data_IF_577433518408
#
_entry.id   IF_577433518408
#
_cell.length_a   1.000
_cell.length_b   1.000
_cell.length_c   1.000
_cell.angle_alpha   90.00
_cell.angle_beta   90.00
_cell.angle_gamma   90.00
#
_symmetry.space_group_name_H-M   'P 1'
#
loop_
_entity.id
_entity.type
_entity.pdbx_description
1 polymer ?
#
# COMPACT_ATOMS: atom_id res chain seq x y z
N UNK A 1 -72.01 -5.68 28.66
CA UNK A 1 -72.51 -3.99 29.10
C UNK A 1 -71.20 -4.48 29.73
N UNK A 2 -70.30 -2.78 29.36
CA UNK A 2 -69.17 -2.62 30.31
C UNK A 2 -70.11 -1.77 31.68
N UNK A 3 -69.34 -2.57 33.24
CA UNK A 3 -70.36 -1.79 34.14
C UNK A 3 -68.73 -0.82 34.60
N UNK A 4 -70.11 0.52 34.59
CA UNK A 4 -68.96 1.57 34.92
C UNK A 4 -69.46 2.11 36.02
N UNK A 5 -70.32 1.25 37.39
CA UNK A 5 -71.34 2.13 37.79
C UNK A 5 -70.73 2.06 38.96
N UNK A 6 -69.60 1.82 39.14
CA UNK A 6 -68.96 1.96 40.49
C UNK A 6 -67.29 2.12 41.05
N UNK A 7 -66.58 2.95 39.64
CA UNK A 7 -65.41 3.98 39.86
C UNK A 7 -65.17 5.06 40.71
N UNK A 8 -64.67 4.77 42.12
CA UNK A 8 -64.08 5.53 43.20
C UNK A 8 -63.39 6.75 42.47
N UNK A 9 -63.49 7.71 42.98
CA UNK A 9 -62.43 8.77 42.76
C UNK A 9 -61.21 8.93 43.91
N UNK A 10 -60.38 8.96 43.41
CA UNK A 10 -58.94 8.60 43.98
C UNK A 10 -58.65 10.49 44.84
N UNK A 11 -59.30 11.39 44.45
CA UNK A 11 -59.30 12.57 45.30
C UNK A 11 -60.04 12.99 46.21
N UNK A 12 -61.03 12.03 46.20
CA UNK A 12 -62.07 12.77 46.81
C UNK A 12 -63.53 11.38 47.28
N UNK A 13 -62.50 10.75 48.73
CA UNK A 13 -63.39 9.61 49.28
C UNK A 13 -64.94 9.76 49.43
N UNK A 14 -65.13 8.24 48.82
CA UNK A 14 -67.16 7.96 49.12
C UNK A 14 -67.65 8.86 47.57
N UNK A 15 -66.71 9.31 47.03
CA UNK A 15 -67.65 9.33 45.20
C UNK A 15 -67.40 8.75 44.63
N UNK A 16 -68.31 8.59 43.52
CA UNK A 16 -68.12 8.30 41.99
C UNK A 16 -67.63 8.68 41.03
N UNK A 17 -66.72 8.61 40.28
CA UNK A 17 -66.38 9.05 39.09
C UNK A 17 -67.80 8.73 38.24
N UNK A 18 -67.90 10.12 37.23
CA UNK A 18 -69.60 9.60 36.41
C UNK A 18 -69.00 10.09 35.33
N UNK A 19 -68.02 10.66 34.98
CA UNK A 19 -67.57 12.03 33.54
C UNK A 19 -66.54 11.48 33.80
N UNK A 20 -65.76 11.10 31.70
CA UNK A 20 -64.52 11.25 31.63
C UNK A 20 -64.54 13.39 31.20
N UNK A 21 -63.28 13.83 31.57
CA UNK A 21 -62.26 14.76 31.23
C UNK A 21 -61.72 14.95 29.97
N UNK A 22 -62.04 15.39 29.10
CA UNK A 22 -61.41 14.91 27.14
C UNK A 22 -60.26 15.38 27.59
N UNK A 23 -59.92 16.89 27.79
CA UNK A 23 -58.36 17.54 28.12
C UNK A 23 -57.72 16.64 29.11
N UNK A 24 -57.72 16.20 29.97
CA UNK A 24 -57.40 15.90 31.25
C UNK A 24 -57.09 14.85 30.66
N UNK A 25 -57.31 13.62 29.99
CA UNK A 25 -57.64 12.33 29.80
C UNK A 25 -58.18 11.47 31.29
N UNK A 26 -58.83 11.80 31.66
CA UNK A 26 -58.97 11.04 33.03
C UNK A 26 -60.58 10.97 33.36
N UNK A 27 -61.07 10.07 34.30
CA UNK A 27 -62.47 9.74 35.22
C UNK A 27 -62.41 11.01 36.34
N UNK A 28 -63.43 11.69 36.41
CA UNK A 28 -63.99 12.71 36.56
C UNK A 28 -65.03 12.76 38.28
N UNK A 29 -65.00 13.16 39.74
CA UNK A 29 -66.54 13.25 40.46
C UNK A 29 -66.96 14.37 40.14
N UNK A 30 -68.17 14.52 40.54
CA UNK A 30 -68.74 15.75 40.92
C UNK A 30 -67.62 16.95 41.72
N UNK A 31 -67.35 16.80 42.46
CA UNK A 31 -66.17 17.65 42.78
C UNK A 31 -64.87 17.92 42.65
N UNK A 32 -64.36 17.10 41.64
CA UNK A 32 -63.37 17.19 40.76
C UNK A 32 -63.88 18.23 40.01
N UNK A 33 -65.12 18.16 39.09
CA UNK A 33 -65.58 19.28 38.08
C UNK A 33 -65.24 20.50 38.59
N UNK A 34 -66.28 20.76 39.97
CA UNK A 34 -65.94 22.22 40.72
C UNK A 34 -65.21 22.71 41.04
N UNK A 35 -64.11 21.82 40.66
CA UNK A 35 -62.84 22.78 41.98
C UNK A 35 -61.45 22.49 40.74
N UNK A 36 -61.63 21.49 39.90
CA UNK A 36 -60.05 21.61 38.98
C UNK A 36 -60.33 21.28 37.64
N UNK A 37 -61.75 21.32 37.33
CA UNK A 37 -62.24 20.76 35.91
C UNK A 37 -63.18 21.46 35.21
N UNK A 38 -62.94 22.56 35.80
CA UNK A 38 -64.38 23.75 35.55
C UNK A 38 -63.92 24.16 34.33
N UNK A 39 -64.92 24.40 33.85
CA UNK A 39 -65.28 24.78 32.23
C UNK A 39 -63.98 23.48 31.10
N UNK A 40 -63.96 22.43 31.70
CA UNK A 40 -63.60 21.71 30.64
C UNK A 40 -64.64 20.53 29.70
N UNK A 41 -64.21 20.06 28.58
CA UNK A 41 -65.34 19.31 28.31
C UNK A 41 -65.01 17.60 28.84
N UNK A 42 -66.81 17.33 28.93
CA UNK A 42 -66.40 16.78 29.76
C UNK A 42 -67.81 15.83 29.17
N UNK A 43 -67.16 14.08 28.74
CA UNK A 43 -67.82 13.48 27.95
C UNK A 43 -68.89 12.26 28.79
N UNK A 44 -69.65 11.33 28.88
CA UNK A 44 -70.19 9.82 29.22
C UNK A 44 -68.60 9.17 29.13
N UNK A 45 -68.47 8.32 30.28
CA UNK A 45 -67.45 7.22 30.51
C UNK A 45 -67.65 6.37 29.29
N UNK A 46 -68.47 6.01 28.52
CA UNK A 46 -68.82 4.91 27.99
C UNK A 46 -67.84 5.43 26.33
N UNK A 47 -68.37 7.01 26.04
CA UNK A 47 -67.68 7.47 24.76
C UNK A 47 -66.33 7.86 25.19
N UNK A 48 -65.84 7.79 26.46
CA UNK A 48 -64.25 8.18 26.47
C UNK A 48 -63.61 7.05 26.44
N UNK A 49 -64.19 5.96 26.93
CA UNK A 49 -63.57 4.61 26.94
C UNK A 49 -63.33 4.39 25.41
N UNK A 50 -64.46 4.37 24.55
CA UNK A 50 -64.00 3.92 23.20
C UNK A 50 -62.80 5.44 22.41
N UNK A 51 -62.95 6.21 23.03
CA UNK A 51 -61.81 7.22 21.88
C UNK A 51 -60.23 6.64 22.57
N UNK A 52 -60.71 6.35 24.22
CA UNK A 52 -59.35 5.90 24.57
C UNK A 52 -58.91 4.59 24.15
N UNK A 53 -59.80 3.15 23.63
CA UNK A 53 -59.62 2.20 23.23
C UNK A 53 -58.84 2.30 21.53
N UNK A 54 -59.90 3.08 20.84
CA UNK A 54 -58.84 3.32 19.31
C UNK A 54 -57.87 4.49 19.44
N UNK A 55 -57.16 5.09 20.25
CA UNK A 55 -56.10 5.95 20.41
C UNK A 55 -55.19 4.91 20.55
N UNK A 56 -55.46 3.65 21.93
CA UNK A 56 -54.50 2.55 22.16
C UNK A 56 -54.40 1.16 20.82
N UNK A 57 -55.47 1.09 20.63
CA UNK A 57 -55.30 0.72 18.92
C UNK A 57 -54.69 1.10 17.77
N UNK A 58 -54.50 2.32 17.36
CA UNK A 58 -53.71 3.09 16.69
C UNK A 58 -52.64 3.23 17.01
N UNK A 59 -52.27 3.18 18.64
CA UNK A 59 -50.56 3.37 19.12
C UNK A 59 -50.12 1.76 18.67
N UNK A 60 -50.79 0.65 19.01
CA UNK A 60 -50.75 -0.85 18.91
C UNK A 60 -49.83 -0.67 17.46
N UNK A 61 -50.64 -0.07 16.34
CA UNK A 61 -50.65 -0.86 15.20
C UNK A 61 -49.37 0.46 14.77
N UNK A 62 -49.06 1.55 15.55
CA UNK A 62 -47.79 2.14 14.75
C UNK A 62 -46.85 1.39 15.70
N UNK A 63 -46.94 0.83 16.83
CA UNK A 63 -45.27 0.18 17.08
C UNK A 63 -45.44 -0.77 16.85
N UNK A 64 -46.64 -1.35 15.99
CA UNK A 64 -46.07 -3.36 15.64
C UNK A 64 -45.45 -2.62 13.92
N UNK A 65 -45.90 -1.59 13.59
CA UNK A 65 -44.95 -1.28 12.28
C UNK A 65 -43.75 -0.58 12.49
N UNK A 66 -43.29 0.20 13.39
CA UNK A 66 -42.46 0.33 13.50
C UNK A 66 -40.96 -0.58 14.11
N UNK A 67 -41.77 -1.84 14.68
CA UNK A 67 -40.89 -2.91 14.96
C UNK A 67 -40.69 -3.78 13.75
N UNK A 68 -41.49 -4.01 12.68
CA UNK A 68 -41.60 -4.47 11.91
C UNK A 68 -39.97 -4.17 10.54
N UNK A 69 -40.37 -2.56 10.57
CA UNK A 69 -38.76 -1.66 10.31
C UNK A 69 -38.30 -1.80 10.88
N UNK A 70 -37.90 -1.99 12.02
CA UNK A 70 -36.71 -1.96 13.07
C UNK A 70 -36.26 -3.14 12.53
N UNK A 71 -36.45 -4.56 12.70
CA UNK A 71 -36.32 -6.19 12.29
C UNK A 71 -35.57 -6.00 10.20
N UNK A 72 -36.28 -5.51 9.98
CA UNK A 72 -35.70 -5.45 8.34
C UNK A 72 -34.79 -4.22 8.23
N UNK A 73 -34.35 -3.52 9.11
CA UNK A 73 -33.44 -2.54 9.12
C UNK A 73 -32.22 -3.53 10.00
N UNK A 74 -32.84 -4.51 10.70
CA UNK A 74 -31.59 -5.19 11.58
C UNK A 74 -30.57 -6.16 10.20
N UNK A 75 -31.73 -6.64 9.58
CA UNK A 75 -30.93 -8.24 8.34
C UNK A 75 -30.61 -7.53 7.99
N UNK A 76 -30.64 -6.22 6.75
CA UNK A 76 -29.65 -5.37 5.66
C UNK A 76 -28.25 -5.30 6.72
N UNK A 77 -28.21 -4.58 7.91
CA UNK A 77 -27.11 -4.38 8.63
C UNK A 77 -26.65 -5.94 8.72
N UNK A 78 -27.02 -6.51 8.84
CA UNK A 78 -26.36 -8.05 9.06
C UNK A 78 -25.96 -8.70 7.68
N UNK A 79 -26.94 -8.46 7.14
CA UNK A 79 -26.08 -9.05 5.58
C UNK A 79 -25.32 -8.08 4.91
N UNK A 80 -25.07 -6.76 4.97
CA UNK A 80 -24.28 -5.65 4.62
C UNK A 80 -23.01 -6.09 5.26
N UNK A 81 -22.55 -6.63 6.66
CA UNK A 81 -21.69 -6.98 7.81
C UNK A 81 -21.07 -8.12 6.88
N UNK A 82 -21.77 -9.03 6.33
CA UNK A 82 -21.37 -10.20 6.02
C UNK A 82 -20.59 -9.74 4.46
N UNK A 83 -21.86 -9.18 4.26
CA UNK A 83 -20.77 -8.99 2.69
C UNK A 83 -19.31 -8.47 2.55
N UNK A 84 -19.39 -7.22 3.66
CA UNK A 84 -18.33 -6.25 3.63
C UNK A 84 -17.01 -7.05 4.35
N UNK A 85 -17.24 -8.29 5.38
CA UNK A 85 -15.95 -9.01 5.90
C UNK A 85 -16.05 -10.13 4.68
N UNK A 86 -16.65 -10.59 3.55
CA UNK A 86 -16.31 -11.00 2.39
C UNK A 86 -15.76 -10.53 1.63
N UNK A 87 -15.67 -9.51 1.17
CA UNK A 87 -15.10 -8.33 0.22
C UNK A 87 -13.92 -7.87 1.00
N UNK A 88 -13.48 -7.98 2.31
CA UNK A 88 -12.39 -7.23 3.38
C UNK A 88 -11.31 -9.03 2.62
N UNK A 89 -12.02 -9.93 2.84
CA UNK A 89 -10.85 -10.91 2.78
C UNK A 89 -10.48 -11.23 1.69
N UNK A 90 -11.06 -11.03 0.35
CA UNK A 90 -11.03 -11.17 -0.76
C UNK A 90 -10.01 -10.02 -1.27
N UNK A 91 -9.77 -8.79 -0.53
CA UNK A 91 -9.18 -7.44 -1.13
C UNK A 91 -7.89 -8.29 -0.09
N UNK A 92 -7.82 -8.48 1.14
CA UNK A 92 -6.68 -8.83 1.80
C UNK A 92 -5.68 -10.39 0.82
N UNK A 93 -6.33 -11.25 0.56
CA UNK A 93 -6.02 -12.40 -0.15
C UNK A 93 -5.14 -11.49 -1.72
N UNK A 94 -6.03 -10.43 -2.50
CA UNK A 94 -5.42 -9.78 -3.48
C UNK A 94 -4.24 -8.72 -3.15
N UNK A 95 -4.15 -8.30 -2.26
CA UNK A 95 -2.89 -7.50 -1.72
C UNK A 95 -1.87 -8.02 -1.18
N UNK A 96 -2.11 -9.38 -0.76
CA UNK A 96 -0.97 -10.29 -0.51
C UNK A 96 -0.16 -10.81 -2.06
N UNK A 97 -1.65 -11.36 -2.57
CA UNK A 97 -0.86 -11.87 -4.16
C UNK A 97 -0.18 -10.92 -5.07
N UNK A 98 -0.51 -9.65 -4.59
CA UNK A 98 0.47 -8.65 -5.30
C UNK A 98 1.70 -8.33 -4.85
N UNK A 99 1.57 -8.48 -3.46
CA UNK A 99 3.17 -8.00 -2.77
C UNK A 99 4.08 -9.28 -2.87
N UNK A 100 3.87 -10.70 -3.03
CA UNK A 100 4.32 -11.75 -3.41
C UNK A 100 4.49 -11.87 -4.83
N UNK A 101 4.02 -11.24 -5.40
CA UNK A 101 4.48 -11.01 -7.33
C UNK A 101 5.16 -10.14 -7.69
N UNK A 102 5.36 -8.42 -6.64
CA UNK A 102 5.78 -7.80 -6.52
C UNK A 102 7.38 -8.00 -5.90
N UNK A 103 7.71 -8.95 -5.07
CA UNK A 103 8.91 -9.66 -4.52
C UNK A 103 9.55 -10.34 -5.32
N UNK A 104 8.43 -11.15 -6.02
CA UNK A 104 9.20 -12.14 -7.00
C UNK A 104 10.12 -11.16 -8.31
N UNK A 105 9.41 -10.47 -8.62
CA UNK A 105 9.90 -9.38 -9.95
C UNK A 105 11.01 -8.50 -9.88
N UNK A 106 11.60 -7.83 -8.07
CA UNK A 106 12.31 -7.23 -7.65
C UNK A 106 13.41 -8.17 -7.16
N UNK A 107 12.86 -9.22 -6.87
CA UNK A 107 14.23 -10.26 -6.55
C UNK A 107 15.01 -10.71 -7.91
N UNK A 108 13.66 -11.36 -9.64
CA UNK A 108 14.58 -11.12 -10.25
C UNK A 108 15.02 -10.48 -11.50
N UNK A 109 14.99 -9.04 -11.15
CA UNK A 109 15.69 -7.50 -11.43
C UNK A 109 17.01 -8.12 -10.81
N UNK A 110 16.76 -7.94 -9.47
CA UNK A 110 18.35 -7.74 -8.65
C UNK A 110 19.37 -9.10 -9.35
N UNK A 111 18.87 -10.35 -9.22
CA UNK A 111 19.46 -11.44 -9.60
C UNK A 111 19.73 -11.11 -11.41
N UNK A 112 19.12 -10.59 -12.53
CA UNK A 112 19.49 -10.09 -13.61
C UNK A 112 20.62 -9.15 -13.56
N UNK A 113 20.64 -7.99 -12.52
CA UNK A 113 21.56 -6.61 -12.51
C UNK A 113 23.12 -7.40 -11.91
N UNK A 114 22.78 -8.32 -11.07
CA UNK A 114 23.89 -9.06 -10.50
C UNK A 114 24.73 -10.01 -11.29
N UNK A 115 23.91 -10.50 -12.13
CA UNK A 115 24.96 -11.24 -13.50
C UNK A 115 25.51 -10.24 -13.88
N UNK A 116 24.81 -9.06 -14.56
CA UNK A 116 25.19 -8.05 -15.33
C UNK A 116 26.47 -7.58 -15.07
N UNK A 117 26.24 -7.97 -13.86
CA UNK A 117 27.45 -6.99 -12.85
C UNK A 117 29.10 -7.83 -13.18
N UNK A 118 28.76 -9.30 -12.76
CA UNK A 118 29.78 -10.42 -12.77
C UNK A 118 30.27 -10.22 -14.38
N UNK A 119 29.70 -10.39 -15.39
CA UNK A 119 29.87 -10.33 -16.33
C UNK A 119 30.93 -8.69 -16.58
N UNK A 120 30.32 -7.80 -16.57
CA UNK A 120 31.25 -6.56 -16.59
C UNK A 120 32.43 -7.08 -16.26
N UNK A 121 32.39 -7.04 -15.08
CA UNK A 121 33.60 -7.69 -14.15
C UNK A 121 34.91 -8.35 -14.86
N UNK A 122 34.10 -9.48 -15.05
CA UNK A 122 35.13 -10.89 -15.36
C UNK A 122 35.53 -9.99 -16.89
N UNK A 123 34.96 -9.25 -17.72
CA UNK A 123 35.09 -9.12 -19.03
C UNK A 123 35.77 -8.00 -19.03
N UNK A 124 36.20 -6.85 -17.80
CA UNK A 124 37.22 -5.99 -17.80
C UNK A 124 38.32 -6.70 -17.29
N UNK A 125 38.61 -7.26 -16.19
CA UNK A 125 39.39 -8.33 -15.54
C UNK A 125 39.76 -9.50 -16.62
N UNK A 126 40.08 -9.94 -17.90
CA UNK A 126 39.98 -10.57 -18.95
C UNK A 126 41.20 -9.34 -19.71
N UNK A 127 40.19 -8.23 -20.13
CA UNK A 127 40.70 -7.33 -20.73
C UNK A 127 41.80 -6.61 -20.08
N UNK A 128 42.11 -6.50 -18.80
CA UNK A 128 43.38 -6.09 -18.05
C UNK A 128 44.57 -7.30 -17.81
N UNK A 129 44.20 -8.44 -17.89
CA UNK A 129 44.97 -9.61 -18.27
C UNK A 129 46.31 -9.81 -19.39
N UNK A 130 44.98 -9.68 -20.03
CA UNK A 130 45.13 -9.25 -21.55
C UNK A 130 46.55 -7.57 -22.14
N UNK A 131 46.23 -6.97 -21.72
CA UNK A 131 46.62 -5.71 -21.57
C UNK A 131 47.70 -5.79 -20.97
N UNK A 132 48.09 -6.64 -19.77
CA UNK A 132 49.61 -6.84 -18.68
C UNK A 132 50.09 -7.17 -19.46
N UNK A 133 49.66 -8.55 -20.40
CA UNK A 133 50.88 -9.58 -21.11
C UNK A 133 51.21 -8.76 -22.10
N UNK A 134 50.67 -8.28 -22.78
CA UNK A 134 51.12 -7.07 -23.89
C UNK A 134 52.32 -6.45 -23.24
N UNK A 135 51.82 -5.57 -22.63
CA UNK A 135 53.02 -5.08 -21.50
C UNK A 135 53.87 -5.36 -21.44
N UNK A 136 54.06 -6.15 -20.85
CA UNK A 136 55.42 -7.63 -20.35
C UNK A 136 55.68 -7.83 -21.31
N UNK A 137 55.50 -8.51 -22.82
CA UNK A 137 56.29 -8.81 -23.62
C UNK A 137 56.54 -7.91 -24.41
N UNK A 138 55.94 -6.32 -24.39
CA UNK A 138 56.89 -5.46 -24.97
C UNK A 138 57.82 -4.74 -24.43
N UNK A 139 57.93 -4.78 -22.71
CA UNK A 139 59.04 -4.39 -21.36
C UNK A 139 60.14 -5.70 -22.26
N UNK A 140 60.00 -6.86 -22.20
CA UNK A 140 60.96 -7.68 -22.70
C UNK A 140 61.79 -7.58 -23.39
N UNK A 141 60.74 -7.11 -24.91
CA UNK A 141 61.70 -6.82 -25.83
C UNK A 141 62.20 -5.28 -25.92
N UNK A 142 61.82 -4.70 -25.45
CA UNK A 142 62.55 -3.25 -25.02
C UNK A 142 64.00 -3.50 -24.31
N UNK A 143 63.86 -4.18 -22.92
CA UNK A 143 65.01 -4.71 -21.92
C UNK A 143 66.37 -5.35 -22.72
N UNK A 144 65.78 -6.53 -23.44
CA UNK A 144 66.41 -7.48 -25.03
C UNK A 144 67.36 -6.13 -25.38
N UNK A 145 66.51 -5.35 -26.12
CA UNK A 145 67.10 -4.46 -27.31
C UNK A 145 68.30 -3.19 -26.15
N UNK A 146 67.73 -2.81 -24.97
CA UNK A 146 68.58 -1.91 -24.45
C UNK A 146 69.93 -2.75 -23.97
N UNK A 147 69.89 -3.71 -23.54
CA UNK A 147 70.84 -4.64 -23.23
C UNK A 147 71.65 -4.94 -24.32
N UNK A 148 71.36 -5.82 -25.81
CA UNK A 148 72.35 -5.45 -26.98
C UNK A 148 73.12 -3.93 -27.31
N UNK A 149 72.47 -2.89 -26.93
CA UNK A 149 73.01 -1.74 -27.05
C UNK A 149 74.14 -1.18 -26.33
N UNK A 150 74.15 -1.52 -25.29
CA UNK A 150 74.49 -1.53 -23.63
C UNK A 150 76.18 -2.54 -24.64
N UNK A 151 75.68 -3.56 -24.84
CA UNK A 151 77.08 -4.48 -25.55
C UNK A 151 77.98 -4.00 -26.21
N UNK A 152 77.14 -3.42 -26.82
CA UNK A 152 77.82 -2.53 -28.44
C UNK A 152 78.61 -1.33 -28.07
N UNK A 153 77.99 -0.32 -27.31
CA UNK A 153 78.43 0.78 -26.59
C UNK A 153 79.75 0.21 -25.80
N UNK A 154 79.51 -0.34 -24.74
CA UNK A 154 80.97 -1.06 -23.90
C UNK A 154 81.74 -1.76 -24.61
N UNK A 155 81.55 -2.35 -25.90
CA UNK A 155 82.63 -3.16 -26.71
C UNK A 155 84.09 -1.80 -26.66
N UNK A 156 85.04 -2.73 -26.77
CA UNK A 156 86.39 -2.34 -26.58
C UNK A 156 87.06 -2.90 -28.06
N UNK A 157 86.09 -3.47 -28.74
CA UNK A 157 86.21 -3.95 -30.56
C UNK A 157 85.53 -3.25 -31.51
N UNK A 158 86.27 -2.20 -32.34
CA UNK A 158 86.25 -1.54 -33.26
C UNK A 158 85.14 -2.15 -34.32
N UNK A 159 85.39 -3.33 -34.12
CA UNK A 159 84.98 -4.59 -35.59
C UNK A 159 83.28 -4.29 -34.88
N UNK A 160 83.37 -5.02 -33.56
CA UNK A 160 81.71 -5.36 -33.54
C UNK A 160 80.91 -3.46 -33.24
N UNK A 161 81.74 -2.55 -32.75
CA UNK A 161 81.08 -1.22 -32.83
C UNK A 161 80.08 -0.90 -34.27
N UNK A 162 81.11 -0.94 -35.24
CA UNK A 162 80.67 -0.93 -36.51
C UNK A 162 79.78 -1.93 -37.00
N UNK A 163 79.93 -3.26 -37.32
CA UNK A 163 78.97 -4.05 -37.69
C UNK A 163 77.76 -4.52 -36.60
N UNK A 164 77.64 -4.36 -35.39
CA UNK A 164 76.81 -4.45 -34.23
C UNK A 164 76.09 -2.95 -34.28
N UNK A 165 76.35 -1.78 -34.60
CA UNK A 165 75.60 -0.66 -34.25
C UNK A 165 75.10 -0.31 -36.20
N UNK A 166 75.38 -0.92 -37.10
CA UNK A 166 74.96 -0.81 -38.40
C UNK A 166 73.70 -1.82 -38.42
N UNK A 167 73.80 -2.96 -38.18
CA UNK A 167 72.92 -3.68 -37.87
C UNK A 167 71.44 -3.77 -37.16
N UNK A 168 71.77 -2.82 -35.95
CA UNK A 168 71.16 -2.01 -34.83
C UNK A 168 70.13 -1.36 -35.01
N UNK A 169 70.88 -0.29 -36.20
CA UNK A 169 70.55 0.95 -36.66
C UNK A 169 69.42 0.57 -37.47
N UNK A 170 69.70 -0.86 -38.35
CA UNK A 170 68.97 -1.18 -39.68
C UNK A 170 67.32 -1.96 -39.03
N UNK A 171 67.49 -2.63 -37.59
CA UNK A 171 66.48 -3.34 -36.92
C UNK A 171 65.97 -2.41 -36.18
N UNK A 172 66.33 -1.42 -35.68
CA UNK A 172 65.41 -0.42 -34.25
C UNK A 172 64.58 0.59 -35.13
N UNK A 173 65.31 1.76 -36.12
CA UNK A 173 64.99 2.49 -36.66
C UNK A 173 63.89 2.64 -37.73
N UNK A 174 63.78 1.29 -38.03
CA UNK A 174 62.33 0.73 -39.22
C UNK A 174 61.25 0.21 -38.51
N UNK A 175 60.96 -0.22 -37.31
CA UNK A 175 60.92 -1.68 -36.59
C UNK A 175 60.14 -1.31 -35.42
N UNK A 176 60.63 -0.32 -34.86
CA UNK A 176 60.42 -0.19 -33.16
C UNK A 176 59.19 1.00 -33.31
N UNK A 177 57.96 1.10 -33.02
CA UNK A 177 56.71 1.59 -32.30
C UNK A 177 56.12 1.17 -31.33
N UNK A 178 56.56 1.79 -30.31
CA UNK A 178 55.26 1.41 -29.23
C UNK A 178 53.71 1.87 -29.49
N UNK A 179 52.86 0.78 -29.56
CA UNK A 179 51.36 0.59 -29.88
C UNK A 179 50.81 1.88 -29.15
N UNK A 180 50.19 2.93 -29.91
CA UNK A 180 49.37 3.56 -29.38
C UNK A 180 47.91 3.45 -28.13
N UNK A 181 47.59 1.94 -28.89
CA UNK A 181 46.73 1.70 -27.67
C UNK A 181 47.24 1.57 -26.14
N UNK A 182 48.49 1.63 -25.82
CA UNK A 182 49.11 1.59 -24.24
C UNK A 182 48.77 2.87 -23.80
N UNK A 183 48.52 3.92 -24.53
CA UNK A 183 48.31 5.39 -23.72
C UNK A 183 47.27 5.85 -23.37
N UNK A 184 45.94 4.75 -23.79
CA UNK A 184 44.68 5.42 -23.55
C UNK A 184 44.40 4.54 -22.41
N UNK A 185 44.62 5.79 -21.35
CA UNK A 185 43.57 5.32 -20.01
C UNK A 185 42.34 4.28 -20.13
N UNK A 186 42.69 3.50 -18.56
CA UNK A 186 41.64 2.48 -18.50
C UNK A 186 40.22 3.13 -18.83
N UNK A 187 38.80 3.11 -19.45
CA UNK A 187 37.75 3.79 -19.31
C UNK A 187 37.33 2.95 -17.66
N UNK A 188 37.16 4.39 -17.15
CA UNK A 188 36.25 4.35 -15.52
C UNK A 188 34.91 4.32 -15.76
N UNK A 189 34.53 2.63 -16.28
CA UNK A 189 32.89 2.48 -16.06
C UNK A 189 32.37 2.96 -14.93
N UNK A 190 31.32 4.10 -15.06
CA UNK A 190 30.25 4.65 -14.01
C UNK A 190 28.68 3.65 -14.24
N UNK A 191 28.31 3.02 -13.41
CA UNK A 191 27.39 2.52 -13.79
C UNK A 191 26.11 4.08 -13.81
N UNK A 192 25.27 4.23 -14.64
CA UNK A 192 24.90 5.33 -14.31
C UNK A 192 23.65 5.23 -13.25
N UNK A 193 23.09 6.27 -12.36
CA UNK A 193 22.04 6.34 -11.82
C UNK A 193 20.76 5.71 -12.56
N UNK A 194 20.05 5.02 -11.03
CA UNK A 194 19.16 4.02 -11.40
C UNK A 194 17.73 5.04 -12.05
N UNK A 195 17.28 5.61 -13.17
CA UNK A 195 16.41 6.21 -13.22
C UNK A 195 15.00 5.67 -13.71
N UNK A 196 13.30 6.45 -13.46
CA UNK A 196 12.59 5.60 -13.55
C UNK A 196 12.13 5.41 -14.54
N UNK A 197 12.90 4.99 -15.97
CA UNK A 197 13.05 4.98 -17.00
C UNK A 197 13.11 3.53 -17.24
N UNK A 198 13.87 2.70 -16.49
CA UNK A 198 14.22 1.83 -16.20
C UNK A 198 13.36 0.43 -16.01
N UNK A 199 12.20 1.12 -15.27
CA UNK A 199 11.36 0.54 -14.94
C UNK A 199 10.20 0.25 -16.04
N UNK A 200 9.98 0.40 -16.97
CA UNK A 200 9.32 0.17 -17.90
C UNK A 200 7.61 1.01 -18.27
N UNK A 201 7.61 1.87 -18.69
CA UNK A 201 6.28 1.35 -19.15
C UNK A 201 5.67 1.20 -19.71
#
# INVERSE_FOLDING_TARGET
MLDYTNIKCQDHTGQNCCLFCEPCNQLVCPLCISKTHNGHCLIEIGKGYEIKLDRLKQAQVKVQSNLQKLNQHSVKIEDQLRYDIELYRENKKNVQAQNIALKVAVDQFTEKMDKKVEELFTRAKESHEREQTQKNELKKKIENQMSMLEDIITAKDAVKVFNGGEKFEQSFMEKFQIPLLLTQGLSTYYPGEITQEVFGR
#
